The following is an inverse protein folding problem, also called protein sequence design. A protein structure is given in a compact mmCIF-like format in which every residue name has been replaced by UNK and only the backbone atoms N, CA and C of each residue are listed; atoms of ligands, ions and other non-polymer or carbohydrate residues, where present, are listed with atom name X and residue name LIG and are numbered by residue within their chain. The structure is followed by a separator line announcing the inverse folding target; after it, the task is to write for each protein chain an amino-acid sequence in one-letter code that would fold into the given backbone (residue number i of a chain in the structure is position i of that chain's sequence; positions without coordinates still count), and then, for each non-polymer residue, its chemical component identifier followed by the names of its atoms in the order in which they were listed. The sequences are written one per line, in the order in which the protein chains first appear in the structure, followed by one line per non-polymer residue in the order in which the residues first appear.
data_IF_487851377259
#
_entry.id   IF_487851377259
#
_cell.length_a   1.000
_cell.length_b   1.000
_cell.length_c   1.000
_cell.angle_alpha   90.00
_cell.angle_beta   90.00
_cell.angle_gamma   90.00
#
_symmetry.space_group_name_H-M   'P 1'
#
loop_
_entity.id
_entity.type
_entity.pdbx_description
1 polymer ?
#
# COMPACT_ATOMS: atom_id res chain seq x y z
N UNK A 1 -5.82 -8.98 -19.78
CA UNK A 1 -4.47 -9.24 -19.01
C UNK A 1 -3.93 -8.32 -18.72
N UNK A 2 -3.51 -7.55 -19.58
CA UNK A 2 -2.18 -6.78 -19.32
C UNK A 2 -2.60 -5.11 -18.33
N UNK A 3 -3.57 -5.06 -18.24
CA UNK A 3 -4.50 -3.84 -16.96
C UNK A 3 -4.24 -4.23 -15.66
N UNK A 4 -3.78 -4.98 -14.74
CA UNK A 4 -3.42 -5.12 -13.61
C UNK A 4 -2.07 -4.71 -13.17
N UNK A 5 -1.05 -4.56 -13.74
CA UNK A 5 -0.10 -3.25 -13.69
C UNK A 5 0.18 -2.65 -13.64
N UNK A 6 -1.13 -1.89 -14.32
CA UNK A 6 -1.27 -0.57 -14.84
C UNK A 6 -2.33 0.00 -13.15
N UNK A 7 -2.90 -1.20 -12.89
CA UNK A 7 -4.12 -0.42 -11.37
C UNK A 7 -3.21 -0.18 -10.63
N UNK A 8 -2.36 -0.77 -10.45
CA UNK A 8 -0.78 -0.26 -9.23
C UNK A 8 0.20 0.44 -9.51
N UNK A 9 0.65 0.61 -10.67
CA UNK A 9 1.82 1.37 -11.16
C UNK A 9 0.97 2.44 -11.38
N UNK A 10 -0.56 2.89 -11.76
CA UNK A 10 -0.66 4.26 -12.13
C UNK A 10 -0.94 5.00 -10.89
N UNK A 11 -1.25 4.56 -9.95
CA UNK A 11 -1.93 5.45 -8.41
C UNK A 11 -0.21 5.72 -7.68
N UNK A 12 0.26 4.84 -7.99
CA UNK A 12 2.18 4.65 -7.78
C UNK A 12 2.60 5.51 -8.17
N UNK A 13 2.28 6.34 -9.75
CA UNK A 13 3.05 7.04 -10.44
C UNK A 13 2.57 8.14 -9.20
N UNK A 14 1.66 8.83 -9.53
CA UNK A 14 0.50 9.90 -9.02
C UNK A 14 1.05 10.13 -7.35
N UNK A 15 1.50 9.13 -6.60
CA UNK A 15 1.87 9.07 -5.07
C UNK A 15 3.30 9.87 -5.28
N UNK A 16 4.15 9.55 -6.32
CA UNK A 16 5.28 10.00 -6.48
C UNK A 16 5.93 11.62 -7.22
N UNK A 17 4.88 11.82 -7.91
CA UNK A 17 4.59 12.96 -8.46
C UNK A 17 3.96 14.12 -7.70
N UNK A 18 2.77 13.97 -6.74
CA UNK A 18 2.48 14.66 -5.87
C UNK A 18 3.21 15.48 -5.06
N UNK A 19 4.25 14.84 -4.45
CA UNK A 19 5.29 15.55 -3.82
C UNK A 19 6.02 17.02 -4.22
N UNK A 20 6.36 16.48 -5.33
CA UNK A 20 6.89 17.47 -6.33
C UNK A 20 6.39 18.12 -7.31
N UNK A 21 4.94 18.86 -7.16
CA UNK A 21 4.41 19.80 -7.66
C UNK A 21 4.26 20.66 -6.44
N UNK A 22 4.64 22.10 -7.58
CA UNK A 22 4.64 23.39 -7.23
C UNK A 22 3.61 23.39 -6.69
N UNK A 23 2.29 23.43 -7.28
CA UNK A 23 0.92 24.64 -7.74
C UNK A 23 -0.24 23.51 -7.19
N UNK A 24 -1.05 23.92 -6.25
CA UNK A 24 -2.20 23.78 -6.29
C UNK A 24 -3.21 22.97 -7.10
N UNK A 25 -2.69 24.09 -8.56
CA UNK A 25 -3.79 23.57 -9.32
C UNK A 25 -3.24 22.09 -10.37
N UNK A 26 -2.08 22.53 -10.45
CA UNK A 26 -1.15 20.92 -10.60
C UNK A 26 -1.49 19.80 -10.11
N UNK A 27 -1.80 20.19 -8.67
CA UNK A 27 -1.66 18.96 -8.16
C UNK A 27 -3.04 18.20 -7.69
N UNK A 28 -3.91 19.29 -8.51
CA UNK A 28 -5.52 18.84 -8.74
C UNK A 28 -5.47 18.33 -9.73
N UNK A 29 -5.02 18.62 -11.06
CA UNK A 29 -4.86 18.14 -12.32
C UNK A 29 -4.42 16.59 -12.44
N UNK A 30 -3.67 16.58 -11.59
CA UNK A 30 -3.31 15.34 -11.19
C UNK A 30 -3.84 14.39 -10.58
N UNK A 31 -4.56 14.83 -9.40
CA UNK A 31 -5.35 13.87 -8.45
C UNK A 31 -6.42 13.80 -9.67
N UNK A 32 -6.83 14.36 -10.32
CA UNK A 32 -8.31 14.16 -11.27
C UNK A 32 -7.46 13.29 -12.26
N UNK A 33 -6.92 13.62 -12.77
CA UNK A 33 -6.76 12.31 -13.95
C UNK A 33 -6.35 11.31 -13.44
N UNK A 34 -5.53 10.97 -12.23
CA UNK A 34 -4.89 9.62 -11.54
C UNK A 34 -6.29 8.82 -11.26
N UNK A 35 -7.23 9.53 -10.60
CA UNK A 35 -8.85 9.18 -10.03
C UNK A 35 -9.39 8.42 -11.35
N UNK A 36 -9.34 9.58 -12.00
CA UNK A 36 -10.45 9.23 -13.17
C UNK A 36 -9.66 8.50 -13.87
N UNK A 37 -8.73 7.64 -14.04
CA UNK A 37 -7.63 6.39 -14.56
C UNK A 37 -7.87 5.46 -13.68
N UNK A 38 -8.21 5.35 -12.79
CA UNK A 38 -8.29 4.21 -11.72
C UNK A 38 -9.32 3.68 -12.18
N UNK A 39 -10.39 4.60 -12.13
CA UNK A 39 -11.50 3.92 -12.24
C UNK A 39 -12.34 3.46 -13.47
N UNK A 40 -11.54 4.20 -14.52
CA UNK A 40 -11.76 3.58 -16.16
C UNK A 40 -10.72 2.08 -16.11
N UNK A 41 -9.53 2.11 -15.31
CA UNK A 41 -9.07 0.71 -15.50
C UNK A 41 -9.63 -0.17 -14.95
N UNK A 42 -10.06 0.09 -13.68
CA UNK A 42 -11.07 -1.36 -12.63
C UNK A 42 -12.46 -1.52 -13.90
N UNK A 43 -12.97 -0.40 -14.53
CA UNK A 43 -14.26 -0.96 -15.34
C UNK A 43 -13.79 -1.79 -16.84
N UNK A 44 -12.62 -1.57 -17.13
CA UNK A 44 -11.82 -2.09 -18.02
C UNK A 44 -11.81 -3.74 -17.81
N UNK A 45 -11.28 -3.81 -16.38
CA UNK A 45 -10.32 -5.26 -15.48
C UNK A 45 -11.89 -5.94 -15.41
N UNK A 46 -13.23 -5.19 -14.77
CA UNK A 46 -14.18 -5.77 -15.04
C UNK A 46 -15.08 -6.06 -16.36
N UNK A 47 -14.75 -5.62 -17.45
CA UNK A 47 -15.47 -5.96 -18.75
C UNK A 47 -14.57 -7.16 -19.35
N UNK A 48 -13.15 -7.28 -19.13
CA UNK A 48 -12.13 -7.55 -19.34
C UNK A 48 -12.68 -9.56 -18.91
N UNK A 49 -13.15 -9.30 -17.45
CA UNK A 49 -13.24 -10.52 -16.93
C UNK A 49 -14.55 -11.17 -17.22
N UNK A 50 -15.66 -10.26 -17.54
CA UNK A 50 -16.83 -10.67 -18.04
C UNK A 50 -17.02 -11.30 -19.11
N UNK A 51 -16.31 -10.31 -20.01
CA UNK A 51 -16.19 -11.27 -21.67
C UNK A 51 -14.82 -12.75 -21.73
N UNK A 52 -14.24 -12.65 -20.60
CA UNK A 52 -13.71 -13.85 -20.26
C UNK A 52 -14.35 -15.14 -19.67
N UNK A 53 -15.68 -14.82 -19.42
CA UNK A 53 -16.65 -15.61 -18.82
C UNK A 53 -16.48 -16.33 -17.49
N UNK A 54 -15.79 -15.13 -16.57
CA UNK A 54 -16.64 -14.51 -15.06
C UNK A 54 -15.51 -15.85 -14.25
N UNK A 55 -14.54 -16.46 -14.91
CA UNK A 55 -13.65 -17.78 -14.26
C UNK A 55 -12.64 -17.04 -13.35
N UNK A 56 -12.02 -17.75 -12.33
CA UNK A 56 -10.90 -17.27 -11.56
C UNK A 56 -9.79 -17.16 -12.70
N UNK A 57 -8.88 -16.33 -12.81
CA UNK A 57 -7.12 -16.40 -13.70
C UNK A 57 -6.14 -15.97 -12.29
N UNK A 58 -5.32 -17.07 -12.68
CA UNK A 58 -3.92 -16.27 -12.23
C UNK A 58 -2.91 -15.91 -13.34
N UNK A 59 -2.45 -14.90 -13.04
CA UNK A 59 -1.18 -14.91 -14.24
C UNK A 59 0.08 -14.49 -13.54
N UNK A 60 1.20 -15.10 -14.29
CA UNK A 60 2.22 -14.68 -13.60
C UNK A 60 3.01 -13.30 -14.52
N UNK A 61 3.33 -12.00 -13.43
CA UNK A 61 3.25 -10.87 -14.04
C UNK A 61 5.35 -10.69 -14.18
N UNK A 62 5.93 -11.30 -12.81
CA UNK A 62 7.27 -11.15 -13.24
C UNK A 62 8.12 -12.32 -12.22
N UNK A 63 8.68 -13.06 -12.80
CA UNK A 63 9.82 -14.24 -12.64
C UNK A 63 11.14 -13.80 -12.49
N UNK A 64 11.53 -12.55 -12.13
CA UNK A 64 12.54 -11.74 -12.23
C UNK A 64 13.08 -11.96 -10.68
N UNK A 65 14.04 -12.32 -10.07
CA UNK A 65 14.71 -11.97 -8.84
C UNK A 65 15.15 -11.00 -8.84
N UNK A 66 14.70 -9.87 -9.78
CA UNK A 66 14.78 -8.23 -9.15
C UNK A 66 13.58 -8.01 -8.41
N UNK A 67 12.02 -8.52 -9.09
CA UNK A 67 11.08 -8.37 -8.16
C UNK A 67 11.76 -8.90 -7.25
N UNK A 68 11.81 -9.89 -6.42
CA UNK A 68 11.84 -10.09 -4.81
C UNK A 68 12.93 -9.40 -4.41
N UNK A 69 13.89 -9.15 -5.12
CA UNK A 69 15.03 -8.46 -4.61
C UNK A 69 14.35 -6.74 -4.00
N UNK A 70 14.17 -6.51 -5.35
CA UNK A 70 12.76 -4.60 -4.72
C UNK A 70 11.54 -5.10 -3.61
N UNK A 71 11.20 -6.01 -3.45
CA UNK A 71 9.88 -6.47 -2.06
C UNK A 71 11.04 -6.41 -1.45
N UNK A 72 12.27 -7.31 -0.81
CA UNK A 72 12.76 -7.30 0.35
C UNK A 72 13.30 -5.99 0.61
N UNK A 73 14.44 -5.16 -0.70
CA UNK A 73 14.63 -4.14 -0.59
C UNK A 73 13.78 -2.69 0.06
N UNK A 74 12.12 -2.96 -0.02
CA UNK A 74 10.80 -2.45 -0.21
C UNK A 74 10.89 -2.35 1.64
N UNK A 75 10.55 -3.52 2.04
CA UNK A 75 10.30 -4.16 3.51
C UNK A 75 11.20 -3.38 4.43
N UNK A 76 12.81 -3.53 4.00
CA UNK A 76 13.60 -2.97 4.58
C UNK A 76 12.99 -1.42 4.56
N UNK A 77 13.15 -1.11 3.71
CA UNK A 77 12.83 0.40 3.77
C UNK A 77 12.32 0.75 4.79
N UNK A 78 10.54 0.14 4.49
CA UNK A 78 9.66 0.47 5.74
C UNK A 78 9.94 0.46 7.43
N UNK A 79 10.58 -0.60 7.40
CA UNK A 79 11.26 -1.17 8.36
C UNK A 79 12.39 0.16 9.08
N UNK A 80 13.04 0.55 8.17
CA UNK A 80 14.07 1.35 8.66
C UNK A 80 13.21 2.85 8.75
N UNK A 81 12.19 3.49 8.04
CA UNK A 81 10.86 4.37 8.08
C UNK A 81 10.52 4.06 9.98
N UNK A 82 9.87 3.05 10.09
CA UNK A 82 9.20 2.70 11.33
C UNK A 82 10.27 3.22 12.07
N UNK A 83 11.52 2.25 12.32
CA UNK A 83 12.71 2.43 12.95
C UNK A 83 13.09 3.85 13.51
N UNK A 84 13.29 4.66 12.27
CA UNK A 84 13.72 5.83 12.73
C UNK A 84 12.65 6.69 13.67
N UNK A 85 11.35 6.77 13.01
CA UNK A 85 10.53 7.24 13.38
C UNK A 85 10.05 7.01 15.34
N UNK A 86 10.47 5.77 14.94
CA UNK A 86 9.99 5.12 16.88
C UNK A 86 11.05 5.63 17.53
N UNK A 87 12.40 5.40 17.15
CA UNK A 87 13.40 6.28 18.04
C UNK A 87 13.42 7.81 18.48
N UNK A 88 12.90 8.67 17.40
CA UNK A 88 12.55 9.90 17.29
C UNK A 88 11.80 10.42 18.15
N UNK A 89 10.74 9.68 18.27
CA UNK A 89 9.58 10.13 19.07
C UNK A 89 9.39 9.05 20.02
N UNK A 90 10.60 7.84 20.61
CA UNK A 90 10.63 7.19 21.93
C UNK A 90 10.30 6.42 22.15
N UNK A 91 9.43 5.35 20.87
CA UNK A 91 8.18 4.50 21.20
C UNK A 91 9.17 3.51 21.06
N UNK A 92 10.36 2.71 21.59
CA UNK A 92 10.85 1.39 21.46
C UNK A 92 10.30 0.28 21.31
N UNK A 93 8.98 0.05 22.15
CA UNK A 93 8.71 -1.49 22.02
C UNK A 93 8.19 -1.83 20.19
N UNK A 94 7.88 -0.57 19.13
CA UNK A 94 7.57 -0.59 18.06
C UNK A 94 8.50 -1.10 17.39
N UNK A 95 10.07 -0.60 17.24
CA UNK A 95 10.90 -1.04 16.72
C UNK A 95 11.33 -2.79 16.98
N UNK A 96 11.04 -3.25 18.64
CA UNK A 96 11.00 -5.18 18.22
C UNK A 96 10.55 -5.64 17.58
N UNK A 97 8.68 -5.12 17.46
CA UNK A 97 7.39 -5.78 16.86
C UNK A 97 8.16 -5.71 15.16
N UNK A 98 8.55 -4.49 14.50
CA UNK A 98 8.70 -4.14 13.47
C UNK A 98 10.09 -4.89 12.61
N UNK A 99 10.84 -5.12 13.59
CA UNK A 99 11.92 -5.94 13.55
C UNK A 99 12.50 -7.41 13.39
N UNK A 100 11.26 -7.56 14.32
CA UNK A 100 10.97 -9.29 14.52
C UNK A 100 10.05 -9.80 13.32
N UNK A 101 9.16 -9.14 12.83
CA UNK A 101 8.20 -9.40 11.61
C UNK A 101 8.98 -9.45 10.57
N UNK A 102 9.23 -8.11 9.93
CA UNK A 102 10.24 -8.28 9.05
C UNK A 102 11.36 -9.09 8.71
N UNK A 103 12.32 -9.52 9.72
CA UNK A 103 13.30 -10.23 9.70
C UNK A 103 12.75 -12.16 9.64
N UNK A 104 11.48 -12.20 9.97
CA UNK A 104 10.42 -13.46 9.97
C UNK A 104 10.46 -13.94 8.70
N UNK A 105 9.39 -12.82 8.09
CA UNK A 105 9.36 -13.21 6.27
C UNK A 105 10.77 -13.07 5.41
N UNK A 106 11.41 -12.48 5.32
CA UNK A 106 12.65 -12.37 4.91
C UNK A 106 13.20 -13.55 5.50
N UNK A 107 13.55 -14.20 6.22
CA UNK A 107 14.01 -15.50 6.81
C UNK A 107 13.25 -16.84 6.10
N UNK A 108 11.77 -16.54 6.55
CA UNK A 108 11.07 -17.33 5.64
C UNK A 108 11.56 -17.40 4.03
N UNK A 109 11.35 -16.35 3.29
CA UNK A 109 11.52 -16.28 1.92
C UNK A 109 13.22 -16.74 1.40
N UNK A 110 14.01 -15.97 2.14
CA UNK A 110 15.53 -16.96 1.79
C UNK A 110 15.91 -18.35 2.37
N UNK A 111 15.01 -19.11 3.32
CA UNK A 111 15.30 -20.72 3.74
C UNK A 111 14.11 -21.18 2.46
N UNK A 112 12.86 -21.01 2.18
CA UNK A 112 12.04 -21.56 1.26
C UNK A 112 11.48 -20.22 0.16
N UNK A 113 12.35 -20.19 -0.82
CA UNK A 113 11.96 -18.95 -1.76
C UNK A 113 10.59 -19.62 -2.43
N UNK A 114 9.65 -19.13 -2.30
CA UNK A 114 8.16 -19.47 -3.14
C UNK A 114 8.56 -19.10 -4.25
N UNK A 115 8.44 -20.74 -4.89
CA UNK A 115 8.65 -20.89 -6.67
C UNK A 115 7.82 -20.34 -7.07
N UNK A 116 7.68 -19.17 -7.42
CA UNK A 116 6.96 -18.89 -8.73
C UNK A 116 6.38 -17.10 -9.18
N UNK A 117 7.67 -16.19 -8.23
CA UNK A 117 7.61 -14.74 -8.91
C UNK A 117 5.95 -14.01 -8.27
N UNK A 118 5.70 -12.72 -8.68
CA UNK A 118 5.18 -11.84 -8.61
C UNK A 118 3.85 -12.67 -9.62
N UNK A 119 3.04 -13.98 -9.21
CA UNK A 119 1.29 -14.01 -9.26
C UNK A 119 0.02 -13.15 -8.94
N UNK A 120 -0.66 -12.65 -9.99
CA UNK A 120 -1.89 -11.76 -9.94
C UNK A 120 -2.85 -12.64 -10.10
N UNK A 121 -4.11 -12.85 -9.39
CA UNK A 121 -5.22 -13.42 -8.93
C UNK A 121 -6.07 -12.47 -9.35
N UNK A 122 -7.33 -12.91 -10.19
CA UNK A 122 -8.67 -12.12 -10.69
C UNK A 122 -9.76 -13.30 -10.29
N UNK A 123 -10.38 -12.70 -8.89
CA UNK A 123 -11.44 -13.39 -9.49
C UNK A 123 -12.97 -12.73 -8.92
N UNK A 124 -14.27 -13.08 -8.49
CA UNK A 124 -15.20 -11.99 -8.36
C UNK A 124 -14.83 -11.25 -7.18
N UNK A 125 -14.31 -12.18 -6.16
CA UNK A 125 -13.97 -11.14 -4.89
C UNK A 125 -12.93 -9.85 -5.29
N UNK A 126 -11.52 -10.33 -5.28
CA UNK A 126 -11.11 -9.28 -5.70
C UNK A 126 -10.96 -8.65 -6.67
N UNK A 127 -12.31 -8.88 -7.96
CA UNK A 127 -12.69 -7.23 -8.59
C UNK A 127 -13.71 -6.44 -8.09
N UNK A 128 -14.32 -7.29 -6.76
CA UNK A 128 -15.16 -6.50 -6.23
C UNK A 128 -14.62 -5.09 -5.29
N UNK A 129 -13.34 -5.48 -4.72
CA UNK A 129 -13.01 -5.14 -4.10
C UNK A 129 -11.88 -3.93 -4.76
N UNK A 130 -11.15 -4.32 -5.82
CA UNK A 130 -10.53 -3.13 -7.09
C UNK A 130 -11.79 -2.36 -7.09
N UNK A 131 -12.96 -2.80 -6.97
CA UNK A 131 -14.11 -1.41 -8.17
C UNK A 131 -13.97 -0.80 -6.35
N UNK A 132 -14.26 -0.88 -5.12
CA UNK A 132 -14.52 -0.31 -4.23
C UNK A 132 -13.49 0.50 -4.20
N UNK A 133 -11.93 0.17 -4.13
CA UNK A 133 -11.10 0.49 -3.88
C UNK A 133 -10.89 2.05 -5.30
N UNK A 134 -11.39 1.49 -6.20
CA UNK A 134 -10.82 2.34 -7.76
C UNK A 134 -12.25 3.80 -7.53
N UNK A 135 -13.27 3.33 -6.92
CA UNK A 135 -14.68 4.40 -7.18
C UNK A 135 -14.55 4.61 -5.79
N UNK A 136 -14.54 4.68 -4.63
CA UNK A 136 -14.50 5.23 -3.50
C UNK A 136 -13.06 5.74 -3.28
N UNK A 137 -12.04 5.28 -2.95
CA UNK A 137 -11.22 5.61 -2.84
C UNK A 137 -10.79 6.89 -4.07
N UNK A 138 -10.99 6.74 -5.17
CA UNK A 138 -10.91 8.03 -5.98
C UNK A 138 -11.60 9.39 -5.85
N UNK A 139 -12.81 8.66 -5.48
CA UNK A 139 -13.74 9.72 -4.83
C UNK A 139 -13.25 10.73 -3.60
N UNK A 140 -12.42 9.69 -2.73
CA UNK A 140 -11.84 10.12 -1.57
C UNK A 140 -11.01 11.45 -2.04
N UNK A 141 -10.14 10.61 -3.47
CA UNK A 141 -8.46 11.55 -3.64
C UNK A 141 -9.40 12.40 -4.02
N UNK A 142 -10.10 12.70 -4.85
CA UNK A 142 -10.92 14.10 -5.51
C UNK A 142 -11.14 15.07 -4.04
N UNK A 143 -12.47 14.23 -3.67
CA UNK A 143 -12.77 15.34 -2.22
C UNK A 143 -11.49 15.91 -0.99
N UNK A 144 -10.57 15.42 -1.15
CA UNK A 144 -9.25 15.34 -0.47
C UNK A 144 -8.75 16.99 -0.82
N UNK A 145 -8.46 17.34 -2.42
CA UNK A 145 -8.33 18.33 -2.76
C UNK A 145 -8.87 19.43 -2.46
N UNK A 146 -10.31 19.76 -2.38
CA UNK A 146 -11.09 20.76 -1.46
C UNK A 146 -10.97 20.49 0.02
N UNK A 147 -10.89 19.58 0.41
CA UNK A 147 -11.11 19.60 2.15
C UNK A 147 -9.67 19.62 2.76
N UNK A 148 -8.13 19.82 1.72
CA UNK A 148 -6.79 19.97 2.21
C UNK A 148 -7.10 21.42 2.42
N UNK A 149 -7.24 22.18 1.11
CA UNK A 149 -7.57 23.32 0.72
C UNK A 149 -7.95 24.62 2.06
N UNK A 150 -9.16 23.82 2.33
CA UNK A 150 -10.17 24.37 3.36
C UNK A 150 -9.55 23.88 4.60
N UNK A 151 -9.00 23.18 4.74
CA UNK A 151 -8.01 22.80 6.23
C UNK A 151 -7.21 23.76 6.44
N UNK A 152 -6.35 23.62 5.87
CA UNK A 152 -5.63 24.62 5.85
C UNK A 152 -5.50 26.38 6.07
N UNK A 153 -6.57 27.44 5.29
CA UNK A 153 -7.44 27.90 5.29
C UNK A 153 -7.90 28.76 6.88
N UNK A 154 -8.19 27.47 7.54
CA UNK A 154 -9.00 27.38 9.20
C UNK A 154 -7.67 27.31 9.99
N UNK A 155 -6.43 26.00 9.73
CA UNK A 155 -5.60 25.76 10.45
C UNK A 155 -4.48 26.06 10.51
N UNK A 156 -3.98 27.65 9.91
CA UNK A 156 -3.06 28.23 9.93
C UNK A 156 -1.55 27.89 10.51
N UNK A 157 -2.01 27.22 12.03
CA UNK A 157 -0.87 26.96 12.46
C UNK A 157 0.06 25.98 12.04
N UNK A 158 -0.63 24.76 11.06
CA UNK A 158 -0.11 24.12 10.76
C UNK A 158 0.86 24.07 9.21
N UNK A 159 2.12 23.53 9.31
CA UNK A 159 2.34 23.22 8.12
C UNK A 159 1.89 22.81 6.63
N UNK A 160 1.88 23.68 5.84
CA UNK A 160 0.79 23.08 4.41
C UNK A 160 1.81 22.00 3.77
N UNK A 161 1.29 20.30 4.36
CA UNK A 161 2.03 19.12 3.10
C UNK A 161 0.62 18.73 2.58
N UNK A 162 0.01 19.62 2.06
CA UNK A 162 -1.02 18.60 0.80
C UNK A 162 -0.48 17.92 -0.17
N UNK A 163 0.62 17.93 -0.81
CA UNK A 163 1.10 17.61 -1.60
C UNK A 163 1.49 15.43 -1.00
N UNK A 164 2.11 15.90 0.00
CA UNK A 164 2.52 14.63 0.83
C UNK A 164 1.40 13.77 1.21
N UNK A 165 0.10 14.89 1.70
CA UNK A 165 -0.78 13.94 2.15
C UNK A 165 -1.71 13.36 1.05
N UNK A 166 -2.07 13.69 -0.09
CA UNK A 166 -2.48 13.43 -1.63
C UNK A 166 -1.69 11.72 -1.71
N UNK A 167 -0.20 12.51 -1.68
CA UNK A 167 0.91 11.30 -2.46
C UNK A 167 0.52 10.02 -1.39
N UNK A 168 0.65 10.15 -0.31
CA UNK A 168 -0.16 8.95 1.04
C UNK A 168 -1.28 8.31 0.22
N UNK A 169 -2.22 9.27 0.02
CA UNK A 169 -3.50 8.58 -0.15
C UNK A 169 -3.72 7.55 -1.54
N UNK A 170 -2.74 8.28 -2.40
CA UNK A 170 -2.36 7.24 -4.03
C UNK A 170 -1.73 6.04 -3.33
N UNK A 171 -0.71 6.50 -2.89
CA UNK A 171 0.10 5.45 -2.40
C UNK A 171 -0.59 4.03 -1.49
N UNK A 172 -1.60 4.43 -0.89
CA UNK A 172 -2.18 3.79 -0.14
C UNK A 172 -3.38 2.90 -1.38
N UNK A 173 -3.99 3.32 -2.26
CA UNK A 173 -4.58 2.88 -2.86
C UNK A 173 -3.57 1.89 -3.56
N UNK A 174 -2.56 1.99 -4.37
CA UNK A 174 -1.68 1.04 -5.20
C UNK A 174 -1.36 0.19 -4.38
N UNK A 175 -1.15 0.36 -2.91
CA UNK A 175 -1.18 -0.86 -2.08
C UNK A 175 -2.30 -1.74 -1.76
N UNK A 176 -3.43 -1.27 -2.07
CA UNK A 176 -4.99 -1.89 -1.76
C UNK A 176 -5.02 -2.50 -3.19
N UNK A 177 -4.69 -2.20 -4.57
CA UNK A 177 -4.51 -2.96 -5.53
C UNK A 177 -3.77 -3.84 -5.94
N UNK A 178 -2.53 -4.04 -5.08
CA UNK A 178 -1.44 -4.82 -4.67
C UNK A 178 -1.85 -6.13 -4.56
N UNK A 179 -2.17 -5.50 -2.52
CA UNK A 179 -2.94 -6.61 -1.68
C UNK A 179 -3.94 -7.41 -2.25
N UNK A 180 -5.03 -7.37 -2.80
CA UNK A 180 -5.93 -7.50 -3.08
C UNK A 180 -5.93 -8.45 -4.47
N UNK A 181 -5.04 -8.48 -5.65
CA UNK A 181 -4.71 -8.79 -6.69
C UNK A 181 -3.64 -9.83 -6.42
N UNK A 182 -2.80 -10.10 -5.12
CA UNK A 182 -1.51 -10.99 -5.16
C UNK A 182 -2.43 -12.25 -5.03
N UNK A 183 -1.83 -12.91 -5.18
CA UNK A 183 -2.09 -14.63 -5.28
C UNK A 183 -0.74 -15.02 -4.38
N UNK A 184 0.47 -14.62 -3.94
CA UNK A 184 1.84 -14.90 -3.33
C UNK A 184 1.43 -14.02 -2.09
N UNK A 185 1.64 -15.21 -0.71
CA UNK A 185 1.23 -14.29 0.91
C UNK A 185 2.39 -13.53 1.15
N UNK A 186 3.77 -13.61 0.32
CA UNK A 186 5.03 -12.54 0.82
C UNK A 186 4.51 -11.58 -0.05
N UNK A 187 3.79 -11.58 -0.73
CA UNK A 187 3.70 -10.20 -1.97
C UNK A 187 2.63 -9.64 -0.77
N UNK A 188 1.74 -10.44 -0.45
CA UNK A 188 0.19 -9.58 0.10
C UNK A 188 0.65 -9.08 1.14
N UNK A 189 1.68 -9.41 1.88
CA UNK A 189 1.96 -8.97 3.35
C UNK A 189 3.25 -7.63 2.99
N UNK A 190 3.76 -7.97 1.96
CA UNK A 190 4.41 -6.88 1.42
C UNK A 190 3.54 -5.11 1.17
N UNK A 191 2.53 -5.65 0.84
CA UNK A 191 1.56 -4.24 0.24
C UNK A 191 0.65 -3.97 1.61
N UNK A 192 0.18 -5.18 2.22
CA UNK A 192 -0.45 -5.05 3.87
C UNK A 192 0.87 -4.15 4.84
N UNK A 193 2.00 -4.44 4.55
CA UNK A 193 2.82 -2.88 5.09
C UNK A 193 3.11 -1.48 4.90
N UNK A 194 3.19 -1.68 3.62
CA UNK A 194 2.90 -0.32 2.94
C UNK A 194 1.68 0.30 3.32
N UNK A 195 0.71 -0.49 2.90
CA UNK A 195 -0.57 0.20 4.02
C UNK A 195 -0.61 0.81 5.56
N UNK A 196 -0.36 -0.13 6.50
CA UNK A 196 0.50 0.36 7.54
C UNK A 196 0.88 1.06 7.81
N UNK A 197 1.97 1.79 7.09
CA UNK A 197 2.85 2.59 7.61
C UNK A 197 2.44 3.91 6.73
N UNK A 198 1.70 3.74 5.80
CA UNK A 198 0.64 5.13 4.91
C UNK A 198 -0.05 5.10 5.81
N UNK A 199 -1.28 4.41 6.77
CA UNK A 199 -2.07 4.74 7.26
C UNK A 199 -1.24 5.70 8.82
N UNK A 200 -0.20 5.15 9.08
CA UNK A 200 0.70 5.96 10.51
C UNK A 200 0.97 7.34 10.21
N UNK A 201 1.59 7.35 8.87
CA UNK A 201 2.01 8.65 8.37
C UNK A 201 0.95 9.59 8.08
N UNK A 202 -0.62 9.15 7.55
CA UNK A 202 -1.73 9.85 7.83
C UNK A 202 -2.17 10.12 8.69
N UNK A 203 -2.33 9.52 9.49
CA UNK A 203 -2.94 9.72 11.14
C UNK A 203 -1.96 10.75 11.71
N UNK A 204 -0.53 10.63 11.67
CA UNK A 204 0.28 11.60 12.07
C UNK A 204 0.67 12.75 11.45
N UNK A 205 -0.58 13.35 10.64
CA UNK A 205 -0.36 14.19 9.55
C UNK A 205 0.16 16.08 10.40
N UNK A 206 -1.06 15.76 10.95
CA UNK A 206 -0.52 17.62 12.09
C UNK A 206 0.55 17.28 12.54
N UNK A 207 1.24 16.24 13.22
CA UNK A 207 2.38 16.17 14.03
C UNK A 207 2.06 17.05 15.37
N UNK A 208 0.96 17.18 15.91
CA UNK A 208 0.61 17.23 17.60
C UNK A 208 0.80 16.00 18.35
N UNK A 209 0.88 16.24 19.36
CA UNK A 209 1.12 14.77 20.65
C UNK A 209 0.13 14.11 20.62
N UNK A 210 -1.01 14.18 20.29
CA UNK A 210 -2.30 13.50 20.46
C UNK A 210 -2.22 12.51 18.88
N UNK A 211 -2.08 13.12 17.99
CA UNK A 211 -1.72 13.06 16.70
C UNK A 211 -0.92 11.69 16.47
N UNK A 212 0.69 12.09 17.12
CA UNK A 212 1.47 11.45 17.15
C UNK A 212 1.13 10.07 18.43
N UNK A 213 0.46 10.25 19.35
CA UNK A 213 0.22 9.46 20.01
C UNK A 213 -1.02 7.73 19.54
N UNK A 214 -1.67 8.42 18.86
CA UNK A 214 -2.97 8.08 17.97
C UNK A 214 -2.11 7.53 17.01
N UNK A 215 -1.12 7.72 16.32
CA UNK A 215 -0.35 6.97 15.26
C UNK A 215 0.47 5.82 15.61
N UNK A 216 0.87 6.10 16.63
CA UNK A 216 1.70 5.14 17.23
C UNK A 216 0.78 3.39 17.50
N UNK A 217 -0.62 3.90 18.46
CA UNK A 217 -1.67 3.05 18.50
C UNK A 217 -2.33 2.59 17.72
N UNK A 218 -2.17 3.28 16.46
CA UNK A 218 -2.61 2.45 15.64
C UNK A 218 -1.28 1.50 14.15
N UNK A 219 -0.19 2.23 14.79
CA UNK A 219 0.94 0.94 14.30
C UNK A 219 1.11 -0.09 14.77
N UNK A 220 0.71 0.41 16.25
CA UNK A 220 1.33 -0.69 17.42
C UNK A 220 0.29 -2.01 16.79
N UNK A 221 -1.05 -1.74 16.67
CA UNK A 221 -2.18 -2.54 16.18
C UNK A 221 -2.24 -3.37 15.12
N UNK A 222 -1.65 -2.68 13.99
CA UNK A 222 -1.34 -3.30 12.53
C UNK A 222 0.21 -4.29 12.79
N UNK A 223 1.18 -3.74 13.44
CA UNK A 223 2.26 -4.96 13.71
C UNK A 223 2.18 -6.02 14.30
N UNK A 224 0.83 -6.00 15.53
CA UNK A 224 0.69 -7.29 16.02
C UNK A 224 0.05 -8.33 15.10
N UNK A 225 -0.74 -7.63 14.05
CA UNK A 225 -1.53 -7.99 12.82
C UNK A 225 -0.57 -8.62 11.83
N UNK A 226 0.43 -7.84 11.77
CA UNK A 226 1.29 -8.72 10.93
C UNK A 226 2.66 -9.37 11.26
N UNK A 227 2.89 -9.46 12.38
CA UNK A 227 3.39 -10.50 13.48
C UNK A 227 2.33 -11.86 13.05
N UNK A 228 0.88 -11.56 13.62
CA UNK A 228 0.48 -13.16 12.99
C UNK A 228 0.54 -13.19 11.63
N UNK A 229 0.57 -12.49 10.74
CA UNK A 229 1.10 -12.84 9.68
C UNK A 229 1.73 -13.90 9.30
N UNK A 230 3.25 -12.82 9.54
CA UNK A 230 4.19 -13.42 9.37
C UNK A 230 4.59 -14.83 10.03
N UNK A 231 3.89 -15.13 11.63
CA UNK A 231 3.91 -16.61 11.72
C UNK A 231 3.18 -17.42 11.08
N UNK A 232 1.98 -17.02 10.11
CA UNK A 232 1.24 -17.91 9.60
C UNK A 232 1.82 -18.02 8.45
N UNK A 233 2.64 -17.49 7.88
CA UNK A 233 3.87 -17.41 6.16
C UNK A 233 4.74 -18.46 6.67
N UNK A 234 5.60 -18.07 8.23
CA UNK A 234 6.86 -19.23 8.40
C UNK A 234 5.97 -20.65 8.62
N UNK A 235 4.99 -20.60 9.48
CA UNK A 235 4.13 -22.45 9.26
C UNK A 235 3.77 -22.43 7.83
N UNK A 236 3.47 -22.12 7.50
CA UNK A 236 3.04 -22.52 5.50
C UNK A 236 4.01 -22.91 5.27
N UNK A 237 5.36 -21.88 5.02
CA UNK A 237 6.46 -22.53 4.19
C UNK A 237 7.20 -23.52 4.91
N UNK A 238 7.00 -23.76 6.15
CA UNK A 238 7.60 -24.83 6.41
C UNK A 238 7.00 -25.95 6.32
N UNK A 239 5.95 -26.23 6.21
CA UNK A 239 4.66 -27.21 6.62
C UNK A 239 4.38 -27.58 4.99
N UNK A 240 3.83 -26.78 4.31
CA UNK A 240 3.80 -27.25 2.73
C UNK A 240 4.66 -26.74 1.53
N UNK A 241 5.77 -25.74 2.13
CA UNK A 241 6.57 -26.19 1.46
C UNK A 241 6.71 -25.04 0.01
N UNK A 242 5.03 -24.33 0.04
CA UNK A 242 4.46 -23.32 -0.97
C UNK A 242 4.05 -22.57 0.42
N UNK A 243 4.22 -20.78 -0.20
CA UNK A 243 3.53 -19.52 0.13
C UNK A 243 2.46 -18.88 -0.84
#
# INVERSE_FOLDING_TARGET
MGIIPILILWPALAALILPVMPSHRLRAAVVYTASAGMMIFAVILLAGWISAGGGTTVTLYAETELADHLMIAGDLVLMAVVTVLSIRYRKYPVIFLSVAQTFGVIWAELTHPAHGGMHMRVDGLSLLLCMIAAFVGGMICIYAVGYMKAYHEHHKEYKDRTGFFLSMLFLFLAAMFGLVLSENLIWMYFFWEITSVVSFLLIGYTRTEEAITNCFRALWMNLLGGLGFAIAIIYMSLELGTV
#
